data_IF_224982523531
#
_entry.id   IF_224982523531
#
_cell.length_a   1.000
_cell.length_b   1.000
_cell.length_c   1.000
_cell.angle_alpha   90.00
_cell.angle_beta   90.00
_cell.angle_gamma   90.00
#
_symmetry.space_group_name_H-M   'P 1'
#
loop_
_entity.id
_entity.type
_entity.pdbx_description
1 polymer ?
#
# COMPACT_ATOMS: atom_id res chain seq x y z
N UNK A 1 1.63 -33.75 -3.07
CA UNK A 1 2.93 -33.05 -3.01
C UNK A 1 3.16 -32.18 -3.38
N UNK A 2 2.91 -30.49 -3.02
CA UNK A 2 3.12 -29.46 -3.91
C UNK A 2 4.53 -29.57 -4.43
N UNK A 3 5.15 -29.56 -5.79
CA UNK A 3 6.33 -28.73 -5.97
C UNK A 3 6.82 -26.88 -5.73
N UNK A 4 5.78 -26.50 -5.28
CA UNK A 4 5.43 -24.77 -5.07
C UNK A 4 5.71 -24.55 -3.83
N UNK A 5 6.74 -23.57 -3.70
CA UNK A 5 7.58 -23.50 -2.49
C UNK A 5 6.91 -22.20 -2.16
N UNK A 6 5.50 -22.93 -1.40
CA UNK A 6 4.88 -21.11 -0.60
C UNK A 6 5.11 -20.99 0.08
N UNK A 7 4.95 -19.40 0.70
CA UNK A 7 5.04 -18.82 1.89
C UNK A 7 4.98 -19.61 3.10
N UNK A 8 4.04 -20.37 3.28
CA UNK A 8 3.33 -21.07 4.38
C UNK A 8 3.17 -22.62 4.25
N UNK A 9 4.15 -23.29 3.78
CA UNK A 9 4.79 -24.57 3.38
C UNK A 9 4.25 -25.74 4.03
N UNK A 10 3.55 -25.23 5.43
CA UNK A 10 2.56 -26.16 5.90
C UNK A 10 1.01 -26.27 5.74
N UNK A 11 0.43 -25.52 5.02
CA UNK A 11 -0.52 -24.87 4.76
C UNK A 11 -1.27 -25.68 3.80
N UNK A 12 -2.31 -26.37 3.69
CA UNK A 12 -2.83 -26.71 2.48
C UNK A 12 -3.97 -25.64 1.69
N UNK A 13 -3.47 -25.10 0.44
CA UNK A 13 -4.49 -23.99 -0.07
C UNK A 13 -5.77 -24.54 -1.02
N UNK A 14 -6.42 -24.29 -1.26
CA UNK A 14 -7.68 -24.34 -2.17
C UNK A 14 -6.74 -24.05 -3.30
N UNK A 15 -7.19 -24.27 -4.45
CA UNK A 15 -6.38 -23.96 -6.28
C UNK A 15 -7.95 -23.42 -6.65
N UNK A 16 -7.42 -22.32 -6.78
CA UNK A 16 -8.06 -21.27 -7.59
C UNK A 16 -7.69 -21.39 -9.53
N UNK A 17 -9.29 -21.48 -9.72
CA UNK A 17 -9.17 -22.06 -10.71
C UNK A 17 -9.66 -20.82 -12.23
N UNK A 18 -11.01 -20.12 -11.71
CA UNK A 18 -11.14 -18.96 -12.12
C UNK A 18 -11.97 -17.89 -11.72
N UNK A 19 -11.56 -16.56 -12.21
CA UNK A 19 -12.25 -15.42 -11.65
C UNK A 19 -13.80 -14.59 -12.10
N UNK A 20 -14.51 -14.31 -11.46
CA UNK A 20 -15.77 -14.13 -12.12
C UNK A 20 -16.32 -12.60 -11.31
N UNK A 21 -16.20 -11.47 -11.93
CA UNK A 21 -16.73 -10.04 -11.11
C UNK A 21 -15.27 -10.21 -9.91
N UNK A 22 -16.36 -9.78 -8.92
CA UNK A 22 -15.47 -9.92 -7.45
C UNK A 22 -15.14 -10.99 -6.56
N UNK A 23 -15.50 -12.19 -7.81
CA UNK A 23 -15.04 -13.81 -6.84
C UNK A 23 -14.15 -14.34 -7.46
N UNK A 24 -13.62 -15.45 -6.74
CA UNK A 24 -12.18 -16.05 -7.00
C UNK A 24 -12.95 -18.15 -6.81
N UNK A 25 -12.82 -18.83 -8.08
CA UNK A 25 -13.91 -19.68 -7.50
C UNK A 25 -12.40 -21.00 -7.58
N UNK A 26 -12.51 -22.15 -6.52
CA UNK A 26 -11.87 -22.60 -6.69
C UNK A 26 -12.40 -24.16 -7.31
N UNK A 27 -11.37 -25.21 -7.72
CA UNK A 27 -11.36 -26.45 -8.21
C UNK A 27 -12.75 -27.20 -7.79
N UNK A 28 -13.06 -27.35 -6.51
CA UNK A 28 -14.20 -27.81 -5.85
C UNK A 28 -15.40 -27.08 -6.39
N UNK A 29 -16.23 -25.54 -6.89
CA UNK A 29 -16.56 -25.02 -7.52
C UNK A 29 -17.13 -24.07 -6.52
N UNK A 30 -16.32 -23.65 -4.97
CA UNK A 30 -16.82 -23.08 -4.32
C UNK A 30 -16.48 -21.29 -4.60
N UNK A 31 -17.24 -20.38 -4.49
CA UNK A 31 -17.11 -19.00 -4.72
C UNK A 31 -16.74 -18.09 -3.37
N UNK A 32 -15.50 -17.29 -3.40
CA UNK A 32 -14.85 -16.37 -2.47
C UNK A 32 -15.38 -15.08 -3.12
N UNK A 33 -15.85 -14.26 -2.59
CA UNK A 33 -15.76 -13.16 -2.36
C UNK A 33 -14.42 -12.43 -2.12
N UNK A 34 -13.69 -11.76 -2.77
CA UNK A 34 -12.45 -11.02 -2.88
C UNK A 34 -12.91 -10.03 -2.33
N UNK A 35 -13.12 -9.37 -0.85
CA UNK A 35 -13.28 -8.50 0.19
C UNK A 35 -11.40 -7.53 0.47
N UNK A 36 -10.16 -8.55 -0.01
CA UNK A 36 -9.34 -8.17 0.21
C UNK A 36 -8.14 -7.57 -1.03
N UNK A 37 -9.05 -8.02 -1.93
CA UNK A 37 -8.19 -7.72 -3.05
C UNK A 37 -7.00 -8.51 -3.42
N UNK A 38 -6.95 -9.35 -2.88
CA UNK A 38 -5.70 -10.33 -2.20
C UNK A 38 -4.95 -9.55 -1.62
N UNK A 39 -4.32 -8.61 -2.25
CA UNK A 39 -3.45 -7.61 -1.24
C UNK A 39 -3.88 -5.89 -1.68
N UNK A 40 -4.89 -5.46 -1.66
CA UNK A 40 -5.25 -4.34 -2.40
C UNK A 40 -4.82 -4.14 -3.76
N UNK A 41 -4.99 -5.16 -4.54
CA UNK A 41 -4.41 -5.29 -6.13
C UNK A 41 -5.44 -5.03 -6.65
N UNK A 42 -6.77 -6.30 -6.62
CA UNK A 42 -7.63 -6.76 -7.96
C UNK A 42 -8.53 -5.63 -7.53
N UNK A 43 -8.47 -4.52 -7.86
CA UNK A 43 -9.55 -2.96 -8.26
C UNK A 43 -10.45 -3.02 -9.14
N UNK A 44 -10.01 -3.85 -10.29
CA UNK A 44 -11.20 -4.19 -10.97
C UNK A 44 -12.01 -5.86 -10.86
N UNK A 45 -12.06 -6.26 -10.14
CA UNK A 45 -12.11 -7.70 -9.99
C UNK A 45 -11.10 -8.32 -10.59
N UNK A 46 -11.66 -10.02 -11.03
CA UNK A 46 -11.23 -10.81 -11.95
C UNK A 46 -11.46 -11.19 -13.22
N UNK A 47 -12.43 -10.60 -14.03
CA UNK A 47 -12.80 -11.05 -15.06
C UNK A 47 -13.04 -9.41 -16.23
N UNK A 48 -12.11 -8.41 -15.99
CA UNK A 48 -12.68 -7.21 -17.07
C UNK A 48 -12.34 -7.86 -18.79
N UNK A 49 -13.14 -8.05 -19.46
CA UNK A 49 -12.50 -8.35 -20.72
C UNK A 49 -11.87 -7.07 -21.41
N UNK A 50 -12.05 -5.86 -21.07
CA UNK A 50 -11.20 -4.73 -21.59
C UNK A 50 -9.63 -4.81 -21.31
N UNK A 51 -9.69 -5.36 -20.17
CA UNK A 51 -8.10 -5.31 -19.74
C UNK A 51 -7.36 -6.82 -20.17
N UNK A 52 -7.99 -7.96 -20.44
CA UNK A 52 -7.52 -8.99 -20.91
C UNK A 52 -7.18 -8.31 -23.04
N UNK A 53 -8.70 -8.29 -23.12
CA UNK A 53 -8.35 -8.11 -24.98
C UNK A 53 -6.99 -6.96 -25.07
N UNK A 54 -6.85 -5.90 -24.25
CA UNK A 54 -5.35 -5.09 -24.08
C UNK A 54 -4.44 -5.89 -24.40
N UNK A 55 -4.45 -6.41 -23.13
CA UNK A 55 -3.41 -7.41 -22.58
C UNK A 55 -3.32 -8.53 -24.34
N UNK A 56 -4.13 -9.04 -25.03
CA UNK A 56 -3.93 -9.64 -26.05
C UNK A 56 -3.21 -9.44 -27.23
N UNK A 57 -3.98 -8.13 -27.37
CA UNK A 57 -3.74 -7.08 -28.52
C UNK A 57 -2.22 -7.06 -28.91
N UNK A 58 -1.47 -6.50 -27.32
CA UNK A 58 -0.01 -6.13 -27.28
C UNK A 58 0.70 -7.08 -27.21
N UNK A 59 0.28 -8.58 -26.71
CA UNK A 59 1.26 -9.55 -26.90
C UNK A 59 1.10 -9.82 -28.40
N UNK A 60 0.35 -9.94 -28.74
CA UNK A 60 0.15 -10.33 -30.23
C UNK A 60 1.04 -9.14 -31.45
N UNK A 61 1.05 -8.08 -30.43
CA UNK A 61 1.75 -6.86 -31.33
C UNK A 61 3.07 -6.86 -31.37
N UNK A 62 4.11 -7.08 -29.78
CA UNK A 62 5.11 -6.68 -29.45
C UNK A 62 4.79 -7.18 -28.20
N UNK A 63 4.77 -7.71 -27.35
CA UNK A 63 5.37 -8.39 -26.09
C UNK A 63 6.06 -7.69 -25.44
N UNK A 64 7.09 -7.33 -25.62
CA UNK A 64 8.65 -6.83 -24.90
C UNK A 64 9.49 -6.34 -25.71
N UNK A 65 10.02 -5.15 -25.47
CA UNK A 65 11.38 -4.65 -26.29
C UNK A 65 12.13 -3.94 -25.30
N UNK A 66 13.69 -4.21 -24.71
CA UNK A 66 13.85 -3.90 -23.71
C UNK A 66 14.74 -2.44 -24.42
N UNK A 67 14.48 -1.87 -22.52
CA UNK A 67 14.84 -0.02 -22.80
C UNK A 67 15.82 0.46 -23.38
N UNK A 68 16.58 0.03 -23.06
CA UNK A 68 18.14 -0.11 -23.51
C UNK A 68 18.53 0.53 -25.45
N UNK A 69 17.25 0.18 -26.13
CA UNK A 69 17.33 0.07 -27.23
C UNK A 69 15.90 0.63 -27.78
N UNK A 70 14.52 0.51 -26.98
CA UNK A 70 13.17 1.00 -27.48
C UNK A 70 12.65 1.75 -26.47
N UNK A 71 11.87 2.56 -26.63
CA UNK A 71 10.76 2.65 -25.85
C UNK A 71 9.46 2.08 -26.54
N UNK A 72 7.93 1.81 -26.12
CA UNK A 72 7.13 1.84 -26.78
C UNK A 72 5.72 2.64 -26.48
N UNK A 73 5.18 2.85 -27.83
CA UNK A 73 3.73 3.59 -27.48
C UNK A 73 2.98 3.58 -26.13
N UNK A 74 2.89 2.53 -25.65
CA UNK A 74 2.08 1.93 -24.69
C UNK A 74 2.44 2.47 -23.44
N UNK A 75 4.00 2.10 -23.23
CA UNK A 75 4.55 3.22 -22.06
C UNK A 75 4.57 4.42 -21.95
N UNK A 76 4.94 5.03 -23.18
CA UNK A 76 5.03 6.53 -23.06
C UNK A 76 3.42 7.15 -23.06
N UNK A 77 2.27 6.22 -23.66
CA UNK A 77 0.61 6.74 -23.38
C UNK A 77 0.43 6.78 -21.45
N UNK A 78 0.63 5.87 -21.25
CA UNK A 78 0.67 5.16 -19.55
C UNK A 78 1.41 6.59 -18.71
N UNK A 79 2.69 7.02 -19.22
CA UNK A 79 3.64 7.92 -18.76
C UNK A 79 2.81 8.87 -18.69
N UNK A 80 2.52 9.12 -19.96
CA UNK A 80 1.68 11.24 -19.76
C UNK A 80 0.31 11.24 -18.64
N UNK A 81 -0.34 9.64 -18.99
CA UNK A 81 -1.83 9.69 -18.55
C UNK A 81 -1.55 9.56 -16.94
N UNK A 82 -0.27 9.27 -16.36
CA UNK A 82 0.41 8.65 -14.66
C UNK A 82 0.98 9.77 -14.56
N UNK A 83 1.21 11.33 -15.79
CA UNK A 83 1.90 12.34 -15.01
C UNK A 83 0.57 13.46 -14.91
N UNK A 84 0.19 13.57 -15.93
CA UNK A 84 -1.41 14.48 -16.19
C UNK A 84 -2.04 14.24 -14.89
N UNK A 85 -2.00 12.99 -14.46
CA UNK A 85 -3.08 13.15 -13.08
C UNK A 85 -2.43 13.29 -11.64
N UNK A 86 -0.90 13.25 -12.07
CA UNK A 86 -0.12 13.74 -10.62
C UNK A 86 -0.19 14.95 -10.02
N UNK A 87 -0.18 15.19 -8.97
CA UNK A 87 0.31 16.15 -8.05
C UNK A 87 2.09 16.89 -8.77
N UNK A 88 1.32 17.66 -8.67
CA UNK A 88 2.16 18.96 -9.40
C UNK A 88 3.82 18.86 -9.33
N UNK A 89 4.63 19.34 -10.39
CA UNK A 89 6.11 18.92 -10.42
C UNK A 89 6.56 17.33 -10.61
N UNK A 90 5.77 16.45 -10.42
CA UNK A 90 6.73 15.11 -10.65
C UNK A 90 5.68 14.72 -12.03
N UNK A 91 6.73 14.80 -12.86
CA UNK A 91 6.76 15.05 -14.05
C UNK A 91 7.38 14.02 -15.10
N UNK A 92 7.45 12.85 -14.44
CA UNK A 92 8.16 11.63 -15.03
C UNK A 92 8.15 9.65 -14.27
N UNK A 93 8.16 9.50 -15.31
CA UNK A 93 7.65 8.11 -14.56
C UNK A 93 8.94 6.59 -15.04
N UNK A 94 9.28 6.45 -13.97
CA UNK A 94 10.21 5.25 -14.00
C UNK A 94 9.53 3.42 -13.85
N UNK A 95 9.21 2.56 -14.92
CA UNK A 95 8.44 1.94 -14.57
C UNK A 95 9.35 0.47 -14.25
N UNK A 96 8.53 -0.11 -13.08
CA UNK A 96 9.09 -1.48 -12.41
C UNK A 96 8.08 -2.23 -12.57
N UNK A 97 8.41 -3.88 -11.99
CA UNK A 97 7.62 -4.81 -11.95
C UNK A 97 6.85 -4.64 -10.76
N UNK A 98 6.72 -4.64 -9.78
CA UNK A 98 6.13 -4.38 -8.72
C UNK A 98 6.90 -3.35 -7.99
N UNK A 99 6.10 -3.41 -6.17
CA UNK A 99 5.81 -2.29 -5.43
C UNK A 99 7.95 -1.94 -4.58
N UNK A 100 8.20 -3.56 -4.33
CA UNK A 100 9.29 -3.50 -3.95
C UNK A 100 10.81 -2.86 -4.87
N UNK A 101 10.50 -3.15 -5.86
CA UNK A 101 11.22 -2.54 -6.98
C UNK A 101 10.87 -1.01 -7.40
N UNK A 102 9.64 -0.47 -7.17
CA UNK A 102 9.83 1.08 -7.14
C UNK A 102 9.91 1.72 -6.12
N UNK A 103 9.92 1.12 -4.71
CA UNK A 103 10.66 1.64 -3.50
C UNK A 103 12.48 1.68 -3.71
N UNK A 104 12.98 0.61 -3.89
CA UNK A 104 14.83 0.23 -4.33
C UNK A 104 14.66 1.28 -5.44
N UNK A 105 14.07 2.13 -6.67
CA UNK A 105 14.16 3.08 -7.07
C UNK A 105 13.99 4.16 -6.84
N UNK A 106 13.18 4.17 -6.33
CA UNK A 106 12.81 5.51 -5.47
C UNK A 106 14.35 5.88 -4.51
N UNK A 107 14.65 5.06 -3.78
CA UNK A 107 15.63 5.17 -2.80
C UNK A 107 17.24 5.32 -3.68
N UNK A 108 17.18 4.72 -4.63
CA UNK A 108 18.64 4.88 -5.71
C UNK A 108 18.18 6.34 -6.40
N UNK A 109 17.36 6.70 -7.01
CA UNK A 109 16.78 8.07 -7.54
C UNK A 109 17.41 9.15 -6.34
N UNK A 110 16.68 9.32 -5.19
CA UNK A 110 17.15 9.96 -4.12
C UNK A 110 18.75 10.33 -3.58
N UNK A 111 19.30 9.33 -3.69
CA UNK A 111 20.90 9.03 -3.09
C UNK A 111 21.48 9.72 -4.73
N UNK A 112 20.89 8.96 -6.08
CA UNK A 112 21.72 9.37 -7.13
C UNK A 112 21.35 11.09 -7.00
N UNK A 113 20.44 11.73 -6.62
CA UNK A 113 19.98 12.94 -6.95
C UNK A 113 21.23 13.74 -6.35
N UNK A 114 21.39 13.40 -4.99
CA UNK A 114 22.36 14.21 -3.97
C UNK A 114 23.49 13.95 -4.71
N UNK A 115 24.04 13.08 -5.54
CA UNK A 115 25.50 12.87 -5.70
C UNK A 115 25.44 13.54 -7.08
N UNK A 116 24.78 14.09 -7.91
CA UNK A 116 24.67 14.37 -9.13
C UNK A 116 24.46 16.34 -8.63
N UNK A 117 23.85 16.62 -7.31
CA UNK A 117 24.34 17.77 -6.93
C UNK A 117 25.12 18.23 -6.57
N UNK A 118 26.36 17.13 -5.89
CA UNK A 118 27.49 17.49 -5.12
C UNK A 118 27.48 17.42 -3.75
N UNK A 119 25.81 16.55 -3.29
CA UNK A 119 26.01 16.17 -2.00
C UNK A 119 26.14 14.90 -1.50
N UNK A 120 27.04 13.90 -1.63
CA UNK A 120 27.32 12.96 -1.45
C UNK A 120 27.40 12.44 -0.30
N UNK A 121 27.44 13.17 0.68
CA UNK A 121 27.13 13.11 1.96
C UNK A 121 25.84 12.38 2.59
N UNK A 122 24.81 12.85 1.90
CA UNK A 122 23.33 12.61 2.15
C UNK A 122 23.11 11.43 1.62
N UNK A 123 22.86 10.34 2.60
CA UNK A 123 22.80 8.75 2.71
C UNK A 123 21.72 8.47 3.36
N UNK A 124 21.32 9.15 4.71
CA UNK A 124 20.69 8.38 5.84
C UNK A 124 18.94 8.25 5.10
N UNK A 125 18.56 7.48 5.55
CA UNK A 125 16.48 7.64 5.14
C UNK A 125 16.14 7.15 6.37
N UNK A 126 14.91 8.19 6.73
CA UNK A 126 14.06 7.91 7.82
C UNK A 126 12.81 7.75 7.27
N UNK A 127 12.04 6.47 7.85
CA UNK A 127 10.80 6.22 8.07
C UNK A 127 9.60 6.03 9.21
N UNK A 128 8.41 5.48 9.09
CA UNK A 128 8.25 5.40 10.41
C UNK A 128 7.65 3.58 10.60
N UNK A 129 7.92 3.82 11.90
CA UNK A 129 7.55 1.91 12.89
C UNK A 129 6.46 1.99 12.37
N UNK A 130 6.16 0.65 12.24
CA UNK A 130 5.06 -0.16 11.91
C UNK A 130 4.86 0.27 10.16
N UNK A 131 5.66 0.20 9.26
CA UNK A 131 5.19 0.24 7.99
C UNK A 131 5.91 -0.67 7.09
N UNK A 132 5.27 -1.13 5.55
CA UNK A 132 5.85 -1.48 5.03
C UNK A 132 6.01 -1.14 4.06
N UNK A 133 7.29 -1.18 3.44
CA UNK A 133 7.16 -0.44 1.90
C UNK A 133 8.31 -2.03 0.99
N UNK A 134 8.33 -3.11 1.49
CA UNK A 134 8.54 -4.14 0.47
C UNK A 134 9.65 -5.07 0.78
N UNK A 135 10.30 -6.49 0.11
CA UNK A 135 10.90 -7.66 0.84
C UNK A 135 12.31 -7.25 0.21
N UNK A 136 12.66 -6.36 -1.02
CA UNK A 136 14.12 -6.05 -1.01
C UNK A 136 14.74 -5.36 -0.15
N UNK A 137 16.13 -5.84 -0.15
CA UNK A 137 16.86 -5.64 0.88
C UNK A 137 16.92 -3.69 1.54
N UNK A 138 16.32 -3.15 0.67
CA UNK A 138 16.51 -2.06 1.06
C UNK A 138 15.70 -1.11 1.13
N UNK A 139 14.36 -2.01 0.49
CA UNK A 139 12.53 -1.80 1.39
C UNK A 139 12.57 -2.59 2.28
N UNK A 140 12.65 -3.40 2.83
CA UNK A 140 12.78 -4.44 3.72
C UNK A 140 13.79 -3.56 4.64
N UNK A 141 14.70 -2.42 4.76
CA UNK A 141 15.56 -1.79 5.76
C UNK A 141 14.62 -0.96 6.27
N UNK A 142 13.92 0.24 5.10
CA UNK A 142 13.12 1.12 5.24
C UNK A 142 11.95 0.55 6.11
N UNK A 143 11.86 -0.42 5.55
CA UNK A 143 9.70 -0.80 6.05
C UNK A 143 10.23 -0.94 8.35
N UNK A 144 9.52 0.10 9.12
CA UNK A 144 9.66 0.14 9.98
C UNK A 144 8.66 -1.41 11.37
N UNK A 145 8.58 -2.47 10.49
CA UNK A 145 7.66 -3.50 11.11
C UNK A 145 8.89 -4.60 11.70
N UNK A 146 9.01 -4.73 12.75
CA UNK A 146 10.55 -5.59 13.30
C UNK A 146 10.16 -7.19 13.35
N UNK A 147 8.70 -7.29 13.23
CA UNK A 147 8.55 -9.46 12.73
C UNK A 147 9.16 -9.30 11.78
N UNK A 148 8.94 -8.57 10.40
CA UNK A 148 9.58 -8.52 9.21
C UNK A 148 10.83 -8.36 8.89
N UNK A 149 11.34 -7.87 9.81
CA UNK A 149 12.83 -7.33 9.57
C UNK A 149 14.04 -8.30 10.46
N UNK A 150 13.25 -8.67 11.77
CA UNK A 150 14.30 -9.56 12.42
C UNK A 150 15.36 -10.56 11.72
N UNK A 151 14.60 -11.53 11.29
CA UNK A 151 15.39 -12.97 11.04
C UNK A 151 16.65 -12.02 9.25
N UNK A 152 16.46 -11.21 8.87
CA UNK A 152 17.08 -10.61 8.11
C UNK A 152 18.41 -9.08 8.49
N UNK A 153 18.47 -8.78 9.96
CA UNK A 153 18.78 -7.43 9.85
C UNK A 153 20.51 -7.68 9.88
N UNK A 154 21.22 -8.68 9.86
CA UNK A 154 22.48 -8.88 9.69
C UNK A 154 22.93 -8.51 8.21
N UNK A 155 22.02 -8.50 7.11
CA UNK A 155 22.02 -7.85 5.88
C UNK A 155 21.26 -6.77 5.53
N UNK A 156 20.84 -5.95 6.33
CA UNK A 156 19.55 -4.73 6.19
C UNK A 156 20.70 -3.59 6.04
N UNK A 157 20.64 -2.99 5.03
CA UNK A 157 21.40 -1.16 5.26
C UNK A 157 21.14 -0.45 6.25
N UNK A 158 21.26 0.43 7.26
CA UNK A 158 20.67 1.09 7.51
C UNK A 158 19.96 2.31 7.76
N UNK A 159 18.92 2.19 8.25
CA UNK A 159 17.75 3.07 8.13
C UNK A 159 17.18 3.42 9.45
N UNK A 160 16.85 4.55 9.42
CA UNK A 160 16.17 5.10 10.53
C UNK A 160 14.32 5.52 11.02
N UNK A 161 13.62 5.05 11.90
CA UNK A 161 12.73 5.43 12.27
C UNK A 161 12.24 6.15 13.43
N UNK A 162 11.20 6.43 13.09
CA UNK A 162 10.49 7.65 13.93
C UNK A 162 8.80 7.16 13.90
N UNK A 163 7.91 7.82 15.00
CA UNK A 163 7.09 7.30 15.48
C UNK A 163 5.80 7.16 14.16
N UNK A 164 4.64 6.53 14.01
CA UNK A 164 3.82 6.61 13.41
C UNK A 164 2.84 7.18 13.62
N UNK A 165 2.06 7.91 12.38
CA UNK A 165 0.87 8.67 12.98
C UNK A 165 -0.32 7.80 12.89
N UNK A 166 -0.55 7.18 13.82
CA UNK A 166 -1.20 6.08 14.21
C UNK A 166 -2.76 6.87 15.56
N UNK A 167 -3.24 7.45 15.17
CA UNK A 167 -4.00 8.42 16.16
C UNK A 167 -4.75 7.31 17.18
N UNK A 168 -5.27 6.09 16.72
CA UNK A 168 -5.65 5.13 17.61
C UNK A 168 -5.08 4.60 18.99
N UNK A 169 -3.35 4.68 18.76
CA UNK A 169 -2.79 4.07 19.70
C UNK A 169 -2.05 5.14 20.17
N UNK A 170 -1.21 6.10 19.03
CA UNK A 170 -0.41 7.18 19.53
C UNK A 170 -0.69 8.40 20.17
N UNK A 171 -1.82 9.31 19.66
CA UNK A 171 -2.16 10.10 20.19
C UNK A 171 -2.86 10.52 22.02
N UNK A 172 -2.20 11.39 22.25
CA UNK A 172 -2.33 11.64 23.76
C UNK A 172 -4.00 11.81 24.14
N UNK A 173 -4.56 11.23 25.47
CA UNK A 173 -5.38 12.27 25.93
C UNK A 173 -5.79 13.33 25.81
N UNK A 174 -6.79 13.97 25.09
CA UNK A 174 -7.23 15.68 24.87
C UNK A 174 -5.72 16.07 24.06
N UNK A 175 -4.78 15.65 23.40
CA UNK A 175 -4.44 15.72 22.26
C UNK A 175 -5.35 16.32 21.09
N UNK A 176 -5.18 17.47 20.67
CA UNK A 176 -5.90 17.43 19.06
C UNK A 176 -4.95 17.23 18.06
N UNK A 177 -5.64 16.96 16.71
CA UNK A 177 -4.76 15.92 15.18
C UNK A 177 -3.68 16.80 15.38
N UNK A 178 -3.86 18.44 15.31
CA UNK A 178 -2.76 19.36 14.92
C UNK A 178 -1.85 19.21 16.25
N UNK A 179 -2.16 19.20 17.10
CA UNK A 179 -0.91 19.03 18.40
C UNK A 179 -0.30 17.50 17.69
N UNK A 180 -0.60 15.88 17.77
CA UNK A 180 -0.32 15.71 17.51
C UNK A 180 0.41 15.20 16.25
N UNK A 181 -0.04 15.80 14.94
CA UNK A 181 0.38 16.03 13.89
C UNK A 181 2.21 16.76 14.06
N UNK A 182 1.93 18.15 15.03
CA UNK A 182 2.93 19.03 15.30
C UNK A 182 3.99 18.08 15.92
N UNK A 183 3.77 17.47 17.03
CA UNK A 183 4.43 16.02 17.84
C UNK A 183 5.20 15.52 17.01
N UNK A 184 4.59 14.67 16.32
CA UNK A 184 4.91 14.13 14.77
C UNK A 184 6.27 14.63 14.21
N UNK A 185 5.54 15.99 13.91
CA UNK A 185 6.75 16.45 13.10
C UNK A 185 8.00 17.18 13.54
N UNK A 186 7.94 17.18 14.88
CA UNK A 186 9.00 17.77 15.81
C UNK A 186 9.88 16.15 15.99
N UNK A 187 9.53 15.06 16.07
CA UNK A 187 9.90 14.15 16.29
C UNK A 187 10.88 13.82 14.68
N UNK A 188 10.46 14.26 13.58
CA UNK A 188 11.26 14.13 12.92
C UNK A 188 12.20 14.76 12.50
N UNK A 189 11.93 16.00 12.81
CA UNK A 189 12.86 17.42 12.72
C UNK A 189 14.46 16.74 13.86
N UNK A 190 13.71 16.60 14.78
CA UNK A 190 14.72 15.98 16.28
C UNK A 190 15.44 14.89 15.33
N UNK A 191 14.90 14.11 14.81
CA UNK A 191 16.07 12.97 14.14
C UNK A 191 17.06 13.36 12.87
N UNK A 192 16.46 14.45 11.97
CA UNK A 192 17.19 14.93 11.29
C UNK A 192 18.54 15.80 11.43
N UNK A 193 17.89 16.36 12.85
CA UNK A 193 19.36 17.24 13.78
C UNK A 193 20.53 15.82 14.47
N UNK A 194 19.77 14.83 14.97
CA UNK A 194 20.58 13.69 15.45
C UNK A 194 21.22 12.67 14.32
N UNK A 195 20.74 12.59 13.16
CA UNK A 195 21.59 12.60 12.04
C UNK A 195 22.74 13.41 11.28
N UNK A 196 22.64 14.47 11.14
CA UNK A 196 22.95 15.88 10.67
C UNK A 196 22.08 15.94 9.18
N UNK A 197 21.67 17.16 9.68
CA UNK A 197 20.37 17.93 8.52
C UNK A 197 21.49 17.38 7.33
N UNK A 198 22.55 17.38 6.91
CA UNK A 198 23.21 17.64 5.43
C UNK A 198 23.45 16.31 4.92
N UNK A 199 22.78 15.30 5.91
CA UNK A 199 23.65 13.53 5.93
C UNK A 199 22.19 12.99 5.44
N UNK A 200 21.15 13.40 5.85
CA UNK A 200 19.44 13.00 5.37
C UNK A 200 19.41 12.62 3.67
N UNK A 201 18.69 11.77 3.10
CA UNK A 201 18.62 12.00 1.64
C UNK A 201 17.19 12.44 1.83
N UNK A 202 16.37 11.31 2.75
CA UNK A 202 14.49 11.36 1.93
C UNK A 202 14.21 10.93 3.52
N UNK A 203 13.08 11.44 3.91
CA UNK A 203 11.88 10.81 4.60
C UNK A 203 10.47 10.08 4.00
N UNK A 204 10.27 8.75 4.18
CA UNK A 204 9.67 7.75 3.56
C UNK A 204 8.53 7.27 4.36
N UNK A 205 6.86 7.43 3.80
CA UNK A 205 6.12 6.93 4.37
C UNK A 205 5.03 6.82 3.19
N UNK A 206 4.09 5.58 3.70
CA UNK A 206 2.80 5.61 3.20
C UNK A 206 1.65 6.29 3.60
N UNK A 207 1.44 6.83 2.45
CA UNK A 207 0.16 8.10 2.47
C UNK A 207 -1.09 7.68 3.46
N UNK A 208 -1.25 6.01 3.27
CA UNK A 208 -2.32 5.22 4.22
C UNK A 208 -1.49 3.97 4.72
N UNK A 209 -1.29 3.33 5.94
CA UNK A 209 -0.67 2.26 6.56
C UNK A 209 -1.30 1.08 5.81
N UNK A 210 -0.93 0.31 5.31
CA UNK A 210 -1.53 -0.76 4.75
C UNK A 210 -1.71 -1.68 5.41
N UNK A 211 -0.63 -3.06 5.36
CA UNK A 211 -0.66 -3.91 5.85
C UNK A 211 -0.19 -4.47 7.18
N UNK A 212 0.52 -3.55 7.87
CA UNK A 212 1.10 -3.79 8.83
C UNK A 212 0.24 -3.06 9.88
N UNK A 213 -0.64 -2.05 10.05
CA UNK A 213 -1.50 -1.88 10.97
C UNK A 213 -3.03 -1.36 10.76
N UNK A 214 -3.08 -1.77 9.20
CA UNK A 214 -4.64 -2.37 8.90
C UNK A 214 -5.58 -0.40 8.60
N UNK A 215 -5.11 0.00 7.54
CA UNK A 215 -5.64 1.17 6.83
C UNK A 215 -5.64 2.58 7.79
N UNK A 216 -4.85 2.61 8.31
CA UNK A 216 -4.58 3.73 9.05
C UNK A 216 -4.08 4.97 8.50
N UNK A 217 -4.93 6.00 8.56
CA UNK A 217 -4.87 7.10 7.53
C UNK A 217 -4.41 8.38 8.71
N UNK A 218 -3.21 9.30 7.85
CA UNK A 218 -2.75 10.07 8.68
C UNK A 218 -3.70 11.17 9.26
N UNK A 219 -3.88 11.73 10.61
CA UNK A 219 -4.90 13.26 10.96
C UNK A 219 -4.21 14.46 10.28
N UNK A 220 -5.80 15.09 10.37
CA UNK A 220 -5.04 16.46 9.66
C UNK A 220 -3.93 16.94 9.83
N UNK A 221 -3.60 17.91 8.52
CA UNK A 221 -1.86 18.44 8.55
C UNK A 221 -0.65 17.91 8.96
N UNK A 222 -1.36 16.64 8.81
CA UNK A 222 -0.06 15.33 9.32
C UNK A 222 1.14 15.89 8.32
N UNK A 223 1.12 15.41 7.19
CA UNK A 223 1.78 15.54 5.19
C UNK A 223 1.99 16.94 5.52
N UNK A 224 1.38 17.89 5.26
CA UNK A 224 2.00 19.29 4.99
C UNK A 224 2.69 19.77 6.19
N UNK A 225 2.95 18.96 7.68
CA UNK A 225 4.50 19.48 8.54
C UNK A 225 5.09 18.72 8.39
N UNK A 226 4.73 17.53 7.80
CA UNK A 226 6.02 16.38 7.51
C UNK A 226 6.70 17.44 6.36
N UNK A 227 6.16 17.94 4.99
CA UNK A 227 6.42 18.47 3.68
C UNK A 227 7.58 19.75 4.22
N UNK A 228 6.71 20.08 5.37
CA UNK A 228 7.63 21.73 6.05
C UNK A 228 8.81 21.49 6.42
N UNK A 229 8.74 20.52 7.46
CA UNK A 229 10.32 19.93 7.38
C UNK A 229 11.25 19.28 6.72
N UNK A 230 10.56 18.64 5.28
CA UNK A 230 11.37 18.05 4.91
C UNK A 230 11.77 19.50 3.35
N UNK A 231 11.11 20.33 3.27
CA UNK A 231 11.44 21.82 2.90
C UNK A 231 12.50 22.04 3.53
N UNK A 232 12.46 22.48 4.60
CA UNK A 232 13.45 23.26 5.66
C UNK A 232 14.72 22.73 5.42
N UNK A 233 15.21 21.34 5.46
CA UNK A 233 16.31 20.90 5.70
C UNK A 233 16.61 20.30 4.11
N UNK A 234 16.23 20.42 3.45
CA UNK A 234 16.53 19.82 1.91
C UNK A 234 16.33 18.61 1.42
N UNK A 235 15.47 17.95 2.51
CA UNK A 235 14.94 16.38 2.74
C UNK A 235 14.27 16.20 2.17
N UNK A 236 13.99 15.16 0.88
CA UNK A 236 12.86 14.40 0.03
C UNK A 236 12.73 13.66 0.41
N UNK A 237 10.98 14.06 0.36
CA UNK A 237 9.61 13.47 0.43
C UNK A 237 9.48 12.18 -0.33
N UNK A 238 9.32 10.81 0.04
CA UNK A 238 9.04 9.56 -0.62
C UNK A 238 7.39 9.46 0.02
N UNK A 239 6.70 9.54 -0.83
CA UNK A 239 5.76 8.96 -0.61
C UNK A 239 4.89 7.34 -0.86
N UNK A 240 5.05 6.49 -0.41
CA UNK A 240 4.28 4.99 -1.26
C UNK A 240 3.43 4.95 -1.18
N UNK A 241 2.95 4.93 -2.57
CA UNK A 241 1.15 5.04 -2.83
C UNK A 241 0.95 3.18 -3.31
N UNK A 242 2.01 2.72 -2.66
CA UNK A 242 1.71 1.02 -3.60
C UNK A 242 0.64 0.27 -3.21
N UNK A 243 -0.04 0.79 -1.86
CA UNK A 243 -1.51 0.44 -1.43
C UNK A 243 -2.98 1.23 -1.61
N UNK A 244 -2.26 2.43 -1.16
CA UNK A 244 -3.43 3.51 -1.59
C UNK A 244 -3.61 4.48 -2.28
N UNK A 245 -2.52 4.60 -3.19
CA UNK A 245 -2.63 5.13 -4.64
C UNK A 245 -3.87 4.05 -5.44
N UNK A 246 -3.90 4.42 -6.93
CA UNK A 246 -4.43 4.09 -8.19
C UNK A 246 -6.07 3.98 -7.82
N UNK A 247 -6.77 4.52 -7.35
CA UNK A 247 -8.07 4.71 -6.70
C UNK A 247 -8.35 4.14 -5.22
N UNK A 248 -7.61 4.02 -4.30
CA UNK A 248 -7.91 2.54 -3.51
C UNK A 248 -8.76 3.78 -2.67
N UNK A 249 -7.92 5.04 -2.19
CA UNK A 249 -8.61 5.74 -1.37
C UNK A 249 -9.93 6.61 -1.59
N UNK A 250 -10.60 6.49 -2.79
CA UNK A 250 -11.18 7.64 -3.76
C UNK A 250 -11.00 9.02 -4.49
N UNK A 251 -9.34 8.93 -4.48
CA UNK A 251 -8.06 9.95 -5.34
C UNK A 251 -7.80 9.19 -5.60
N UNK A 252 -7.25 9.00 -7.18
CA UNK A 252 -6.14 8.72 -7.65
C UNK A 252 -4.46 7.98 -6.76
N UNK A 253 -4.65 9.01 -6.52
CA UNK A 253 -3.26 9.71 -6.19
C UNK A 253 -3.71 9.91 -4.43
N UNK A 254 -3.54 9.02 -3.25
CA UNK A 254 -4.02 9.23 -1.47
C UNK A 254 -3.88 10.68 -1.46
N UNK A 255 -2.30 11.10 -1.59
CA UNK A 255 -1.41 11.94 -1.19
C UNK A 255 -2.46 13.75 -1.44
N UNK A 256 -3.26 13.52 -2.77
CA UNK A 256 -4.30 14.20 -3.02
C UNK A 256 -5.46 15.05 -1.57
N UNK A 257 -5.82 14.43 -0.70
CA UNK A 257 -6.82 14.57 0.12
C UNK A 257 -5.53 14.60 0.82
N UNK A 258 -4.92 15.14 1.02
CA UNK A 258 -3.74 15.57 1.87
C UNK A 258 -3.30 17.16 1.62
N UNK A 259 -3.55 17.37 0.20
CA UNK A 259 -2.77 18.60 -0.25
C UNK A 259 -1.24 18.84 -0.55
N UNK A 260 -0.74 17.49 -0.38
CA UNK A 260 0.41 17.56 -0.37
C UNK A 260 1.23 17.06 -1.71
N UNK A 261 2.34 17.08 -2.06
CA UNK A 261 3.26 17.23 -3.25
C UNK A 261 4.84 16.40 -3.19
N UNK A 262 4.84 14.62 -3.21
CA UNK A 262 6.07 14.49 -2.77
C UNK A 262 7.20 14.85 -4.09
N UNK A 263 8.52 14.51 -3.17
CA UNK A 263 9.69 14.40 -4.77
C UNK A 263 9.56 13.48 -5.57
N UNK A 264 9.17 12.29 -4.97
CA UNK A 264 9.18 10.57 -5.25
C UNK A 264 7.80 10.49 -4.58
N UNK A 265 6.99 9.65 -5.92
CA UNK A 265 5.88 8.93 -5.71
C UNK A 265 5.56 7.12 -5.90
N UNK A 266 5.44 6.63 -4.98
CA UNK A 266 5.48 5.14 -5.81
C UNK A 266 4.18 4.38 -6.21
N UNK A 267 3.98 3.75 -6.84
CA UNK A 267 2.33 3.24 -7.31
C UNK A 267 2.77 1.51 -7.67
N UNK A 268 2.43 0.78 -7.29
CA UNK A 268 2.18 -0.51 -8.02
C UNK A 268 0.71 -0.90 -7.96
N UNK A 269 0.60 -2.66 -7.94
CA UNK A 269 -0.99 -3.66 -7.42
C UNK A 269 -2.32 -2.22 -8.09
N UNK A 270 -2.80 -1.81 -7.20
CA UNK A 270 -4.13 -0.94 -8.35
C UNK A 270 -3.33 -0.34 -9.52
N UNK A 271 -2.11 -0.24 -10.11
CA UNK A 271 -1.56 0.07 -11.55
C UNK A 271 -1.94 -0.37 -12.53
N UNK A 272 -1.53 -2.00 -12.30
CA UNK A 272 -1.90 -3.10 -12.93
C UNK A 272 -3.50 -4.02 -12.92
N UNK A 273 -3.83 -3.56 -11.00
CA UNK A 273 -4.88 -4.45 -11.28
C UNK A 273 -4.93 -5.53 -10.87
N UNK A 274 -3.54 -6.73 -10.57
CA UNK A 274 -3.27 -8.12 -10.70
C UNK A 274 -3.28 -8.50 -12.27
N UNK A 275 -4.43 -7.69 -13.53
CA UNK A 275 -3.92 -8.68 -14.62
C UNK A 275 -2.14 -9.00 -14.96
N UNK A 276 -1.98 -7.53 -14.53
CA UNK A 276 0.17 -7.67 -14.96
C UNK A 276 0.96 -7.59 -13.85
N UNK A 277 1.83 -8.20 -13.47
CA UNK A 277 2.40 -7.36 -12.83
C UNK A 277 3.50 -6.12 -13.17
N UNK A 278 3.22 -4.72 -12.47
CA UNK A 278 3.86 -3.50 -12.90
C UNK A 278 4.03 -2.96 -11.66
N UNK A 279 4.94 -2.02 -11.71
CA UNK A 279 4.90 -0.86 -10.17
C UNK A 279 5.38 0.38 -10.90
N UNK A 280 5.65 1.55 -10.71
CA UNK A 280 6.02 2.78 -11.14
C UNK A 280 6.62 3.57 -10.17
N UNK A 281 8.12 4.82 -10.14
CA UNK A 281 8.29 5.14 -9.53
C UNK A 281 7.84 6.62 -10.06
N UNK A 282 7.08 7.66 -9.65
CA UNK A 282 6.83 9.41 -10.26
C UNK A 282 7.95 9.70 -9.56
N UNK A 283 8.91 11.02 -10.36
CA UNK A 283 9.72 11.23 -10.03
C UNK A 283 9.72 12.90 -10.62
N UNK A 284 10.29 14.62 -9.57
CA UNK A 284 9.57 15.15 -10.09
C UNK A 284 11.05 15.94 -10.91
N UNK A 285 10.62 16.89 -12.25
CA UNK A 285 11.19 17.77 -12.96
C UNK A 285 12.70 18.03 -12.09
N UNK A 286 12.61 18.23 -11.18
CA UNK A 286 13.77 18.82 -9.99
C UNK A 286 15.09 17.60 -10.27
N UNK A 287 14.48 16.41 -9.84
CA UNK A 287 15.50 15.14 -9.34
C UNK A 287 15.86 14.56 -10.75
N UNK A 288 14.60 14.37 -11.81
CA UNK A 288 14.87 14.07 -13.18
C UNK A 288 15.82 15.24 -13.89
N UNK A 289 16.17 16.62 -13.80
CA UNK A 289 17.00 17.30 -14.62
C UNK A 289 18.18 17.41 -13.96
N UNK A 290 18.02 17.27 -12.36
CA UNK A 290 19.43 16.79 -11.95
C UNK A 290 20.33 15.70 -12.53
N UNK A 291 19.64 14.98 -13.06
CA UNK A 291 19.93 13.36 -13.38
C UNK A 291 20.55 13.64 -15.05
N UNK A 292 19.82 14.07 -15.46
CA UNK A 292 20.31 14.30 -17.00
C UNK A 292 21.03 15.79 -17.21
N UNK A 293 21.30 16.56 -16.37
CA UNK A 293 22.13 17.88 -16.38
C UNK A 293 23.73 17.00 -16.32
N UNK A 294 23.93 15.74 -15.39
CA UNK A 294 24.74 15.57 -14.42
C UNK A 294 25.38 14.45 -15.36
N UNK A 295 25.24 12.84 -14.70
CA UNK A 295 25.64 12.02 -15.56
C UNK A 295 24.78 11.50 -17.04
N UNK A 296 23.44 11.95 -16.74
CA UNK A 296 23.19 11.39 -17.92
C UNK A 296 22.79 10.65 -18.10
N UNK A 297 22.74 9.30 -16.74
CA UNK A 297 22.53 7.87 -16.76
C UNK A 297 21.91 7.42 -15.27
N UNK A 298 20.66 7.12 -15.29
CA UNK A 298 20.27 6.66 -13.81
C UNK A 298 21.03 4.93 -13.60
N UNK A 299 21.44 4.93 -12.64
CA UNK A 299 22.32 3.56 -12.11
C UNK A 299 21.44 2.67 -11.61
N UNK A 300 20.27 2.42 -12.40
CA UNK A 300 19.40 0.90 -12.14
C UNK A 300 18.69 0.47 -12.96
N UNK A 301 18.35 -0.67 -12.81
CA UNK A 301 17.61 -1.01 -14.33
C UNK A 301 17.16 -2.73 -13.88
N UNK A 302 16.04 -3.07 -14.13
CA UNK A 302 15.77 -4.67 -14.38
C UNK A 302 15.63 -5.22 -15.83
N UNK A 303 15.49 -6.40 -15.85
CA UNK A 303 15.43 -6.49 -17.63
C UNK A 303 13.97 -6.43 -18.17
N UNK A 304 12.91 -6.32 -17.11
CA UNK A 304 11.58 -6.64 -17.85
C UNK A 304 10.32 -5.17 -17.02
N UNK A 305 11.60 -3.97 -17.28
CA UNK A 305 10.91 -2.58 -16.96
C UNK A 305 10.27 -1.99 -18.06
N UNK A 306 9.46 -1.29 -17.81
CA UNK A 306 8.67 -1.04 -18.99
C UNK A 306 7.93 -1.80 -19.97
N UNK A 307 7.43 -3.11 -19.57
CA UNK A 307 7.17 -4.46 -20.41
C UNK A 307 5.99 -3.97 -21.05
N UNK A 308 5.88 -4.21 -22.45
CA UNK A 308 4.85 -3.76 -23.36
C UNK A 308 3.53 -4.12 -22.76
N UNK A 309 3.04 -5.57 -22.89
CA UNK A 309 1.87 -5.97 -21.95
C UNK A 309 1.81 -5.59 -20.69
N UNK A 310 2.43 -5.33 -19.83
CA UNK A 310 1.93 -4.65 -18.45
C UNK A 310 1.98 -3.60 -18.57
N UNK A 311 2.20 -2.77 -19.42
CA UNK A 311 1.91 -0.86 -19.67
C UNK A 311 0.83 -1.28 -20.18
N UNK A 312 0.50 -1.88 -21.49
CA UNK A 312 -1.53 -2.05 -22.22
C UNK A 312 -2.21 -2.45 -21.16
N UNK A 313 -2.46 -3.29 -20.44
CA UNK A 313 -2.99 -3.97 -18.85
C UNK A 313 -2.94 -2.78 -18.10
N UNK A 314 -2.15 -1.94 -17.60
CA UNK A 314 -2.12 -0.74 -16.73
C UNK A 314 -3.09 0.79 -17.31
N UNK A 315 -2.65 0.72 -18.63
CA UNK A 315 -2.99 1.69 -19.60
C UNK A 315 -4.51 1.52 -19.43
N UNK A 316 -4.99 0.65 -19.91
CA UNK A 316 -6.71 0.12 -19.72
C UNK A 316 -7.19 -0.06 -18.43
N UNK A 317 -6.42 -0.01 -17.54
CA UNK A 317 -7.43 -0.40 -16.29
C UNK A 317 -7.67 1.20 -15.87
N UNK A 318 -6.28 2.22 -16.29
CA UNK A 318 -6.51 3.41 -16.17
C UNK A 318 -8.07 4.17 -16.53
N UNK A 319 -7.71 3.50 -17.86
CA UNK A 319 -9.15 3.72 -18.64
C UNK A 319 -10.69 3.89 -18.16
N UNK A 320 -10.47 2.50 -17.49
CA UNK A 320 -11.57 1.89 -16.95
C UNK A 320 -12.08 2.53 -15.91
N UNK A 321 -11.20 2.63 -15.06
CA UNK A 321 -11.20 3.44 -13.67
C UNK A 321 -12.11 4.59 -13.92
N UNK A 322 -11.88 5.75 -15.04
CA UNK A 322 -11.99 6.83 -15.07
C UNK A 322 -13.53 6.62 -16.08
N UNK A 323 -13.34 6.38 -17.27
CA UNK A 323 -14.55 5.93 -18.24
C UNK A 323 -15.87 5.88 -17.54
N UNK A 324 -15.81 4.42 -16.54
CA UNK A 324 -16.95 3.92 -15.77
C UNK A 324 -16.78 4.83 -14.20
N UNK A 325 -15.93 6.08 -14.30
CA UNK A 325 -16.21 6.32 -12.46
C UNK A 325 -16.30 6.00 -11.42
N UNK A 326 -15.05 5.26 -11.70
CA UNK A 326 -15.41 4.07 -10.39
C UNK A 326 -14.70 4.82 -8.88
N UNK A 327 -13.68 6.06 -9.70
CA UNK A 327 -13.61 6.72 -7.70
C UNK A 327 -14.84 7.33 -7.33
N UNK A 328 -16.04 7.58 -7.66
CA UNK A 328 -16.91 7.95 -7.66
C UNK A 328 -17.80 6.79 -6.38
N UNK A 329 -17.55 6.09 -6.90
CA UNK A 329 -17.97 4.25 -6.15
C UNK A 329 -17.25 4.09 -5.30
N UNK A 330 -15.93 4.05 -5.21
CA UNK A 330 -14.90 3.83 -4.15
C UNK A 330 -15.47 4.63 -3.07
N UNK A 331 -15.60 6.34 -3.21
CA UNK A 331 -15.74 7.16 -2.23
C UNK A 331 -17.57 6.29 -1.75
N UNK A 332 -18.49 6.05 -2.46
CA UNK A 332 -19.75 6.10 -1.86
C UNK A 332 -20.03 4.88 -1.19
N UNK A 333 -18.92 3.48 -1.77
CA UNK A 333 -19.15 1.84 -1.27
C UNK A 333 -18.33 2.20 -0.01
N UNK A 334 -16.96 2.84 -0.29
CA UNK A 334 -16.12 3.49 1.31
C UNK A 334 -16.94 3.77 2.24
N UNK A 335 -17.75 4.76 2.31
CA UNK A 335 -18.21 5.66 3.14
C UNK A 335 -20.01 4.20 3.57
N UNK A 336 -20.07 3.44 3.29
CA UNK A 336 -21.43 2.71 3.16
C UNK A 336 -20.73 1.44 3.73
N UNK A 337 -19.46 1.01 3.69
CA UNK A 337 -18.69 0.04 3.98
C UNK A 337 -18.09 0.22 5.80
N UNK A 338 -17.85 1.21 5.99
CA UNK A 338 -17.27 2.12 7.32
C UNK A 338 -19.02 2.36 7.85
N UNK A 339 -19.70 3.00 7.68
CA UNK A 339 -21.38 2.94 8.13
C UNK A 339 -21.75 1.65 8.79
N UNK A 340 -21.78 0.52 7.99
CA UNK A 340 -22.51 -0.47 8.35
C UNK A 340 -21.58 -1.56 9.14
N UNK A 341 -20.02 -1.36 9.35
CA UNK A 341 -19.36 -1.77 10.30
C UNK A 341 -19.18 -0.87 11.98
N UNK A 342 -18.91 0.61 11.80
CA UNK A 342 -19.20 1.34 12.64
C UNK A 342 -20.79 0.62 13.51
N UNK A 343 -22.18 0.33 12.76
CA UNK A 343 -23.78 0.66 13.26
C UNK A 343 -23.45 -1.34 13.79
N UNK A 344 -23.05 -2.04 12.85
CA UNK A 344 -22.46 -3.78 13.49
C UNK A 344 -21.46 -3.71 14.73
N UNK A 345 -20.94 -3.09 14.94
CA UNK A 345 -19.98 -3.28 16.30
C UNK A 345 -19.76 -1.74 17.28
N UNK A 346 -20.90 -1.05 17.57
CA UNK A 346 -21.21 -0.10 18.14
C UNK A 346 -20.78 -0.14 19.35
N UNK A 347 -21.36 -1.01 19.90
CA UNK A 347 -21.18 -1.93 21.49
C UNK A 347 -20.87 -2.57 21.39
N UNK A 348 -19.69 -3.69 20.47
CA UNK A 348 -18.75 -4.69 20.75
C UNK A 348 -18.01 -4.50 21.47
N UNK A 349 -17.55 -5.41 22.36
CA UNK A 349 -16.36 -5.31 23.55
C UNK A 349 -14.87 -5.63 22.78
N UNK A 350 -15.06 -6.14 21.57
CA UNK A 350 -13.71 -6.33 20.72
C UNK A 350 -12.96 -5.66 19.66
N UNK A 351 -13.61 -4.84 19.29
CA UNK A 351 -13.21 -4.16 18.07
C UNK A 351 -13.04 -2.38 18.88
N UNK A 352 -12.01 -2.29 18.71
CA UNK A 352 -11.20 -1.02 19.13
C UNK A 352 -11.38 0.00 17.83
N UNK A 353 -10.88 -0.51 16.98
CA UNK A 353 -11.02 0.67 16.07
C UNK A 353 -11.68 0.45 14.95
N UNK A 354 -12.20 1.31 14.07
CA UNK A 354 -12.65 0.81 12.49
C UNK A 354 -12.58 2.58 11.41
N UNK A 355 -11.61 1.86 10.82
CA UNK A 355 -10.75 3.33 9.96
C UNK A 355 -10.31 2.75 8.75
N UNK A 356 -10.14 4.40 7.75
CA UNK A 356 -9.46 3.98 6.54
C UNK A 356 -10.42 5.26 5.61
N UNK A 357 -9.38 5.35 4.43
CA UNK A 357 -10.39 5.83 3.20
C UNK A 357 -10.63 5.10 2.06
N UNK A 358 -11.69 6.01 1.52
CA UNK A 358 -12.39 4.81 -0.10
C UNK A 358 -12.74 3.43 0.55
N UNK A 359 -12.51 2.50 0.10
CA UNK A 359 -12.68 0.89 -0.46
C UNK A 359 -11.34 0.76 0.83
N UNK A 360 -10.70 1.27 1.35
CA UNK A 360 -9.31 1.13 1.87
C UNK A 360 -10.00 0.67 3.53
N UNK A 361 -9.71 0.20 4.21
CA UNK A 361 -10.59 0.00 5.44
C UNK A 361 -9.95 -1.05 6.35
N UNK A 362 -9.95 -0.67 7.79
CA UNK A 362 -9.25 -1.78 8.68
C UNK A 362 -10.18 -1.54 10.18
N UNK A 363 -10.05 -2.87 10.87
CA UNK A 363 -11.20 -3.36 11.29
C UNK A 363 -9.63 -3.36 12.68
N UNK A 364 -9.52 -3.27 13.97
CA UNK A 364 -8.59 -3.09 14.78
C UNK A 364 -9.34 -4.28 15.99
N UNK A 365 -8.92 -5.28 16.61
CA UNK A 365 -9.39 -6.23 17.04
C UNK A 365 -8.41 -5.84 18.45
N UNK A 366 -9.39 -5.97 20.07
CA UNK A 366 -9.18 -6.02 21.21
C UNK A 366 -9.27 -6.61 22.29
N UNK A 367 -8.75 -7.21 23.28
CA UNK A 367 -9.34 -8.24 24.29
C UNK A 367 -10.43 -7.03 25.37
N UNK A 368 -10.01 -5.87 25.60
CA UNK A 368 -10.91 -4.98 26.21
C UNK A 368 -10.68 -3.49 25.54
N UNK A 369 -11.58 -2.52 25.10
CA UNK A 369 -11.81 -1.65 24.17
C UNK A 369 -11.45 -0.51 24.98
N UNK A 370 -11.61 -0.42 26.47
CA UNK A 370 -11.77 1.00 27.30
C UNK A 370 -9.82 1.54 27.61
N UNK A 371 -8.97 0.20 27.45
CA UNK A 371 -7.90 -0.03 27.94
C UNK A 371 -6.80 -0.52 26.52
N UNK A 372 -7.64 -0.43 25.33
CA UNK A 372 -6.90 -0.88 24.32
C UNK A 372 -5.72 -1.98 23.96
N UNK A 373 -6.38 -2.96 25.23
CA UNK A 373 -5.24 -4.13 25.48
C UNK A 373 -5.48 -4.84 23.91
N UNK A 374 -4.41 -4.97 23.37
CA UNK A 374 -4.23 -6.64 22.28
C UNK A 374 -4.62 -7.92 23.07
N UNK A 375 -5.67 -8.72 22.22
CA UNK A 375 -5.38 -10.20 22.65
C UNK A 375 -4.02 -10.88 22.83
N UNK A 376 -3.53 -12.10 23.66
CA UNK A 376 -2.84 -12.72 23.88
C UNK A 376 -2.09 -13.22 22.37
N UNK A 377 -0.62 -12.95 21.63
CA UNK A 377 -0.66 -13.07 20.49
C UNK A 377 -0.57 -14.99 20.15
N UNK A 378 -0.53 -15.19 21.22
CA UNK A 378 -0.46 -17.17 21.18
C UNK A 378 -1.80 -17.92 20.50
N UNK A 379 -2.91 -16.87 21.11
CA UNK A 379 -4.37 -17.02 20.09
C UNK A 379 -4.40 -17.09 18.63
N UNK A 380 -2.88 -16.48 18.10
CA UNK A 380 -3.18 -16.09 16.77
C UNK A 380 -4.50 -15.71 15.55
N UNK A 381 -5.28 -14.76 16.71
CA UNK A 381 -6.72 -14.47 16.07
C UNK A 381 -6.99 -14.07 15.23
N UNK A 382 -6.33 -13.07 14.06
CA UNK A 382 -6.26 -13.26 12.63
C UNK A 382 -5.96 -14.27 11.69
N UNK A 383 -5.25 -15.53 12.34
CA UNK A 383 -5.12 -16.52 11.26
C UNK A 383 -6.77 -17.44 11.87
N UNK A 384 -7.12 -17.37 12.91
CA UNK A 384 -8.72 -18.03 13.36
C UNK A 384 -9.57 -16.98 12.62
N UNK A 385 -9.71 -15.73 12.25
CA UNK A 385 -10.33 -14.86 11.91
C UNK A 385 -10.25 -15.28 10.43
N UNK A 386 -9.23 -15.40 9.55
CA UNK A 386 -9.20 -15.75 8.33
C UNK A 386 -9.61 -17.25 7.77
N UNK A 387 -9.30 -18.24 8.76
CA UNK A 387 -9.71 -19.99 8.56
C UNK A 387 -11.29 -19.68 8.78
N UNK A 388 -11.70 -18.83 9.02
CA UNK A 388 -13.29 -18.38 9.61
C UNK A 388 -14.28 -17.83 8.58
N UNK A 389 -13.47 -16.60 7.67
CA UNK A 389 -14.04 -15.78 7.03
C UNK A 389 -13.91 -16.81 5.19
N UNK A 390 -12.45 -17.64 5.28
CA UNK A 390 -12.61 -18.76 4.00
C UNK A 390 -13.53 -19.77 4.41
N UNK A 391 -13.76 -20.04 5.25
CA UNK A 391 -15.10 -21.03 5.38
C UNK A 391 -16.95 -20.48 4.66
N UNK A 392 -17.07 -19.30 5.18
CA UNK A 392 -18.18 -18.27 4.91
C UNK A 392 -17.95 -18.27 3.38
N UNK A 393 -16.76 -18.06 2.38
CA UNK A 393 -16.80 -17.96 1.26
C UNK A 393 -16.21 -16.44 1.29
N UNK A 394 -15.27 -16.08 1.99
CA UNK A 394 -15.09 -14.55 2.39
C UNK A 394 -13.30 -14.03 2.22
N UNK A 395 -12.63 -13.71 1.73
CA UNK A 395 -11.66 -13.23 1.48
C UNK A 395 -11.32 -12.07 2.25
N UNK A 396 -10.54 -12.17 3.02
CA UNK A 396 -10.06 -10.76 4.29
C UNK A 396 -8.85 -10.76 4.07
N UNK A 397 -8.24 -9.82 4.62
CA UNK A 397 -6.97 -9.73 4.89
C UNK A 397 -6.15 -9.37 5.87
N UNK A 398 -6.53 -10.12 7.17
CA UNK A 398 -6.11 -10.65 9.05
C UNK A 398 -4.94 -10.46 8.78
N UNK A 399 -4.14 -9.66 9.62
CA UNK A 399 -2.43 -9.48 10.36
C UNK A 399 -2.46 -9.47 11.81
N UNK A 400 -1.26 -10.18 12.00
CA UNK A 400 -0.78 -10.06 13.49
C UNK A 400 0.37 -8.55 13.41
N UNK A 401 0.09 -7.90 14.91
CA UNK A 401 1.70 -7.36 15.50
C UNK A 401 1.40 -5.78 14.85
N UNK A 402 -0.22 -5.86 14.98
CA UNK A 402 -0.32 -4.47 14.78
C UNK A 402 -0.06 -3.39 15.01
N UNK A 403 0.55 -3.24 16.86
CA UNK A 403 0.96 -2.44 17.92
C UNK A 403 2.43 -2.74 17.38
N UNK A 404 2.75 -3.31 17.57
CA UNK A 404 4.56 -3.42 17.56
C UNK A 404 5.29 -3.93 16.53
N UNK A 405 4.58 -4.87 15.36
CA UNK A 405 5.10 -6.25 14.80
C UNK A 405 4.40 -7.13 15.29
N UNK A 406 4.66 -7.58 16.85
CA UNK A 406 4.01 -8.51 17.57
C UNK A 406 2.87 -8.98 18.15
N UNK A 407 2.34 -8.35 18.98
CA UNK A 407 1.02 -7.47 19.40
C UNK A 407 0.45 -7.30 18.96
N UNK A 408 -1.23 -7.37 18.75
CA UNK A 408 -2.47 -6.69 18.07
C UNK A 408 -2.81 -7.56 16.92
N UNK A 409 -4.43 -7.25 16.71
CA UNK A 409 -4.57 -8.09 15.62
C UNK A 409 -5.78 -7.24 14.78
N UNK A 410 -5.68 -7.16 13.44
CA UNK A 410 -6.32 -5.96 12.83
C UNK A 410 -6.92 -6.76 11.61
N UNK A 411 -8.22 -6.33 10.71
CA UNK A 411 -9.04 -7.09 9.59
C UNK A 411 -8.68 -6.66 8.50
N UNK A 412 -7.84 -6.24 7.19
CA UNK A 412 -7.99 -4.94 6.34
C UNK A 412 -8.90 -5.69 5.15
N UNK A 413 -9.97 -4.42 4.52
CA UNK A 413 -10.85 -5.00 3.69
C UNK A 413 -10.05 -3.82 2.72
N UNK A 414 -10.23 -4.26 1.11
CA UNK A 414 -9.63 -3.98 0.38
C UNK A 414 -10.59 -4.19 -1.06
N UNK A 415 -11.76 -4.27 -0.93
CA UNK A 415 -12.75 -5.07 -2.03
C UNK A 415 -12.12 -4.25 -3.19
N UNK A 416 -12.86 -4.64 -4.69
CA UNK A 416 -12.59 -4.02 -5.64
C UNK A 416 -13.45 -2.75 -5.63
N UNK A 417 -12.94 -1.58 -6.93
CA UNK A 417 -13.76 -0.64 -6.89
C UNK A 417 -15.20 -0.77 -7.85
N UNK A 418 -15.21 -2.09 -8.30
CA UNK A 418 -16.94 -2.26 -8.85
C UNK A 418 -17.94 -3.12 -8.11
N UNK A 419 -17.59 -3.09 -6.50
CA UNK A 419 -18.45 -3.38 -5.73
C UNK A 419 -20.09 -2.57 -5.63
N UNK A 420 -20.79 -3.42 -5.61
CA UNK A 420 -22.14 -2.90 -5.61
C UNK A 420 -22.65 -2.94 -4.03
N UNK A 421 -23.66 -2.06 -3.98
CA UNK A 421 -24.32 -2.04 -2.19
C UNK A 421 -24.34 -3.34 -1.93
N UNK A 422 -25.26 -3.89 -2.14
CA UNK A 422 -25.58 -5.33 -1.91
C UNK A 422 -24.52 -6.34 -1.80
N UNK A 423 -23.49 -6.02 -2.36
CA UNK A 423 -22.16 -6.69 -2.40
C UNK A 423 -21.48 -6.53 -0.88
N UNK A 424 -21.13 -5.05 -0.61
CA UNK A 424 -20.95 -4.36 0.61
C UNK A 424 -21.50 -4.95 1.54
N UNK A 425 -22.95 -4.93 1.94
CA UNK A 425 -23.64 -5.49 2.34
C UNK A 425 -23.15 -6.84 3.10
N UNK A 426 -23.31 -7.60 2.09
CA UNK A 426 -22.50 -8.92 2.23
C UNK A 426 -21.37 -9.77 2.66
N UNK A 427 -20.37 -8.61 2.59
CA UNK A 427 -18.76 -8.51 3.31
C UNK A 427 -19.17 -8.60 4.60
N UNK A 428 -19.63 -7.29 4.86
CA UNK A 428 -20.30 -6.72 6.71
C UNK A 428 -20.77 -8.39 7.15
N UNK A 429 -21.70 -8.63 6.67
CA UNK A 429 -22.37 -9.96 7.22
C UNK A 429 -21.47 -11.01 7.69
N UNK A 430 -20.53 -11.61 6.71
CA UNK A 430 -19.95 -12.71 6.30
C UNK A 430 -18.80 -12.65 7.43
N UNK A 431 -18.20 -11.14 7.50
CA UNK A 431 -17.15 -10.53 8.08
C UNK A 431 -17.98 -10.81 9.34
N UNK A 432 -18.66 -9.87 9.83
CA UNK A 432 -19.29 -10.07 11.39
C UNK A 432 -19.65 -11.77 11.95
N UNK A 433 -19.89 -12.61 11.25
CA UNK A 433 -19.76 -13.75 11.35
C UNK A 433 -18.56 -14.78 11.63
N UNK A 434 -17.69 -13.90 10.68
CA UNK A 434 -16.22 -14.63 10.98
C UNK A 434 -15.33 -14.06 12.14
N UNK A 435 -15.68 -13.02 12.40
CA UNK A 435 -15.06 -12.33 13.91
C UNK A 435 -15.83 -13.06 15.24
N UNK A 436 -17.23 -13.17 14.98
CA UNK A 436 -17.94 -13.57 15.97
C UNK A 436 -17.52 -15.39 16.22
N UNK A 437 -17.51 -15.63 15.53
CA UNK A 437 -16.74 -17.23 15.57
C UNK A 437 -15.64 -17.84 15.97
N UNK A 438 -14.18 -16.36 15.24
CA UNK A 438 -13.26 -16.57 15.91
C UNK A 438 -13.10 -16.28 17.24
N UNK A 439 -13.44 -15.19 17.68
CA UNK A 439 -13.82 -14.35 19.56
C UNK A 439 -14.32 -16.14 19.85
N UNK A 440 -15.22 -16.57 19.41
CA UNK A 440 -16.00 -17.60 20.35
C UNK A 440 -14.77 -18.97 20.62
N UNK A 441 -13.92 -19.11 19.53
CA UNK A 441 -13.13 -20.31 19.56
C UNK A 441 -11.67 -19.77 20.91
N UNK A 442 -11.73 -18.33 20.62
CA UNK A 442 -10.54 -17.99 21.28
C UNK A 442 -10.68 -17.58 22.70
N UNK A 443 -12.01 -17.67 23.25
CA UNK A 443 -12.42 -17.32 24.93
C UNK A 443 -12.52 -18.79 25.42
N UNK A 444 -13.00 -19.69 24.66
CA UNK A 444 -13.06 -21.12 25.12
C UNK A 444 -12.28 -21.75 25.27
N UNK A 445 -10.88 -21.94 25.20
CA UNK A 445 -9.50 -21.83 26.06
C UNK A 445 -8.94 -21.11 27.21
#
# INVERSE_FOLDING_TARGET
MTTVFHRAPRATLPVAVAGDGIEIIDSQGKRYIDACGGAAVSCLGHSNARVIDAIERQARRLPYAHTSFFTTEVAEELAERLVDAAPAGLGHVYFVSGGSEAIEAALKLARQYFVETGEPQRRHFIARRQSYHGNTLGALAIGGNAWRREPFLPILIEAHHVSPCYAYREQLDGESDEAFAQRLADELERKIFELGAESVAAFVAETVVGATAGAVPPVREYFRKIRAVCDKYGVLLILDEIMSGMGRTGYLYACEEDGVAPDILTIAKGLGAGYQPIGATLVSDTIYDAIVGGSGFFQHGHTYIGHASACAAALEVQRVIEEERLLDNVKARGEQLRSLLRERYAEHPHIGDIRGRGLFVGVELVKDRASKTPFDPKHKLHAVIKNQAMQRGLMVYPMGGTVDGRIGDHVLLAPPFICTERQIETIVERLADAIDAALHLTTVE
#
